data_IF_354162007455
#
_entry.id   IF_354162007455
#
_cell.length_a   1.000
_cell.length_b   1.000
_cell.length_c   1.000
_cell.angle_alpha   90.00
_cell.angle_beta   90.00
_cell.angle_gamma   90.00
#
_symmetry.space_group_name_H-M   'P 1'
#
loop_
_entity.id
_entity.type
_entity.pdbx_description
1 polymer ?
#
# COMPACT_ATOMS: atom_id res chain seq x y z
N UNK A 1 -4.85 17.23 -3.50
CA UNK A 1 -3.82 17.44 -2.38
C UNK A 1 -2.93 18.73 -3.04
N UNK A 2 -2.96 19.49 -2.59
CA UNK A 2 -2.11 20.88 -3.32
C UNK A 2 -0.90 21.18 -2.80
N UNK A 3 0.11 21.82 -3.17
CA UNK A 3 1.35 22.20 -3.50
C UNK A 3 1.83 22.79 -2.24
N UNK A 4 0.91 22.86 -0.92
CA UNK A 4 1.42 23.90 0.62
C UNK A 4 2.85 22.68 0.83
N UNK A 5 4.30 23.31 1.18
CA UNK A 5 5.14 22.76 1.99
C UNK A 5 4.81 22.29 3.47
N UNK A 6 4.18 20.86 3.19
CA UNK A 6 3.57 20.25 4.51
C UNK A 6 4.89 19.90 5.56
N UNK A 7 4.79 21.06 6.25
CA UNK A 7 5.88 20.77 7.73
C UNK A 7 5.51 19.91 8.83
N UNK A 8 6.19 18.90 8.58
CA UNK A 8 5.71 17.66 10.07
C UNK A 8 4.86 18.32 11.60
N UNK A 9 5.77 19.57 12.03
CA UNK A 9 5.49 20.19 13.16
C UNK A 9 3.87 21.17 13.09
N UNK A 10 3.21 21.02 11.83
CA UNK A 10 1.77 21.30 11.53
C UNK A 10 1.07 20.43 11.37
N UNK A 11 1.75 19.39 10.23
CA UNK A 11 0.82 18.14 9.86
C UNK A 11 1.11 16.83 10.71
N UNK A 12 2.02 16.84 11.32
CA UNK A 12 1.96 15.41 11.59
C UNK A 12 0.77 15.23 13.04
N UNK A 13 1.43 13.37 13.47
CA UNK A 13 -0.03 13.40 14.56
C UNK A 13 0.07 14.13 15.75
N UNK A 14 -0.97 15.25 16.07
CA UNK A 14 -0.62 15.77 17.21
C UNK A 14 -0.96 15.21 18.81
N UNK A 15 -1.78 13.97 18.68
CA UNK A 15 -1.93 13.56 19.53
C UNK A 15 -0.84 12.75 20.32
N UNK A 16 0.55 12.73 19.27
CA UNK A 16 1.45 11.77 19.86
C UNK A 16 2.48 12.67 19.90
N UNK A 17 2.15 14.27 20.11
CA UNK A 17 3.53 15.08 20.27
C UNK A 17 2.73 15.73 21.53
N UNK A 18 4.25 15.81 22.07
CA UNK A 18 4.63 16.34 23.70
C UNK A 18 4.43 17.70 23.38
N UNK A 19 3.51 18.36 23.88
CA UNK A 19 3.88 20.22 24.42
C UNK A 19 5.36 20.41 25.58
N UNK A 20 5.99 20.28 25.01
CA UNK A 20 7.44 21.19 25.89
C UNK A 20 6.96 22.51 25.69
N UNK A 21 6.53 23.16 26.98
CA UNK A 21 6.36 24.68 26.86
C UNK A 21 7.81 25.38 27.36
N UNK A 22 8.84 26.14 26.69
CA UNK A 22 9.23 27.55 27.52
C UNK A 22 9.87 28.15 26.25
N UNK A 23 9.67 29.30 25.84
CA UNK A 23 8.86 30.84 25.19
C UNK A 23 10.32 31.24 24.18
N UNK A 24 11.89 30.27 24.59
CA UNK A 24 12.76 30.86 23.71
C UNK A 24 14.06 29.75 23.40
N UNK A 25 13.71 28.49 23.12
CA UNK A 25 14.46 28.10 21.73
C UNK A 25 13.08 26.98 20.90
N UNK A 26 13.74 26.81 19.86
CA UNK A 26 13.21 26.08 18.81
C UNK A 26 12.28 24.86 19.34
N UNK A 27 11.37 24.70 19.32
CA UNK A 27 10.64 23.46 20.31
C UNK A 27 11.03 22.36 19.37
N UNK A 28 11.64 21.33 20.37
CA UNK A 28 12.04 20.33 19.86
C UNK A 28 10.75 19.32 20.34
N UNK A 29 9.69 19.06 19.20
CA UNK A 29 9.15 17.90 19.66
C UNK A 29 9.44 16.71 19.91
N UNK A 30 8.83 16.66 21.15
CA UNK A 30 8.98 15.23 21.82
C UNK A 30 8.07 14.01 21.61
N UNK A 31 8.14 13.08 20.59
CA UNK A 31 7.29 12.19 20.29
C UNK A 31 7.03 11.06 20.71
N UNK A 32 6.14 11.13 21.42
CA UNK A 32 5.86 9.62 22.57
C UNK A 32 5.74 8.37 21.74
N UNK A 33 6.51 7.97 21.31
CA UNK A 33 6.30 6.43 20.87
C UNK A 33 5.84 5.19 21.55
N UNK A 34 4.90 4.37 21.38
CA UNK A 34 4.48 3.50 21.88
C UNK A 34 4.57 2.37 21.04
N UNK A 35 5.58 1.29 20.78
CA UNK A 35 5.45 0.65 19.51
C UNK A 35 4.36 -0.55 19.97
N UNK A 36 3.70 -0.90 21.07
CA UNK A 36 2.73 -1.64 21.21
C UNK A 36 1.15 -1.40 20.71
N UNK A 37 1.11 -0.51 20.83
CA UNK A 37 -0.14 0.49 19.80
C UNK A 37 -0.21 0.34 18.47
N UNK A 38 -1.27 -0.23 17.77
CA UNK A 38 -1.34 -0.22 16.99
C UNK A 38 -1.74 0.93 15.86
N UNK A 39 -2.27 2.22 17.10
CA UNK A 39 -2.28 3.64 16.58
C UNK A 39 -1.25 4.26 15.98
N UNK A 40 -0.16 3.77 16.89
CA UNK A 40 1.20 4.48 16.77
C UNK A 40 1.85 3.41 15.36
N UNK A 41 1.92 2.80 15.53
CA UNK A 41 2.28 1.77 14.61
C UNK A 41 1.67 2.20 13.26
N UNK A 42 0.41 3.05 12.75
CA UNK A 42 -0.63 2.80 11.97
C UNK A 42 0.22 4.95 11.75
N UNK A 43 0.18 5.55 12.65
CA UNK A 43 0.66 6.80 12.43
C UNK A 43 2.13 7.04 11.79
N UNK A 44 3.13 6.22 12.89
CA UNK A 44 4.56 6.15 12.41
C UNK A 44 4.34 5.85 11.05
N UNK A 45 4.13 4.49 10.30
CA UNK A 45 4.16 4.09 8.85
C UNK A 45 3.70 5.02 7.74
N UNK A 46 2.64 5.98 8.20
CA UNK A 46 2.01 6.94 7.59
C UNK A 46 2.85 8.27 6.99
N UNK A 47 3.68 8.57 8.54
CA UNK A 47 4.42 9.62 8.68
C UNK A 47 5.57 9.47 7.54
N UNK A 48 6.52 8.23 7.85
CA UNK A 48 7.04 7.73 7.20
C UNK A 48 6.93 7.80 5.25
N UNK A 49 5.73 7.50 5.19
CA UNK A 49 5.22 7.27 3.70
C UNK A 49 5.50 8.51 3.15
N UNK A 50 4.71 9.69 3.95
CA UNK A 50 4.63 11.19 4.18
C UNK A 50 6.05 11.75 3.43
N UNK A 51 7.02 11.32 4.65
CA UNK A 51 8.27 11.77 4.45
C UNK A 51 8.80 11.51 2.79
N UNK A 52 8.68 9.97 2.54
CA UNK A 52 8.87 10.05 1.24
C UNK A 52 8.44 10.93 -0.05
N UNK A 53 7.30 11.90 0.41
CA UNK A 53 6.75 12.55 -0.92
C UNK A 53 6.69 13.49 -0.48
N UNK A 54 7.36 14.20 0.41
CA UNK A 54 8.15 15.58 0.82
C UNK A 54 9.80 15.33 0.56
N UNK A 55 10.24 14.41 0.52
CA UNK A 55 11.57 13.92 0.19
C UNK A 55 11.58 14.31 -1.41
N UNK A 56 10.16 13.98 -2.05
CA UNK A 56 10.73 14.52 -3.76
C UNK A 56 9.98 15.65 -3.60
N UNK A 57 9.32 15.98 -3.50
CA UNK A 57 8.82 17.84 -3.54
C UNK A 57 10.06 18.69 -3.12
N UNK A 58 11.26 18.00 -2.32
CA UNK A 58 12.25 19.02 -2.11
C UNK A 58 13.12 18.87 -2.97
N UNK A 59 13.25 17.53 -4.04
CA UNK A 59 13.88 17.41 -5.06
C UNK A 59 13.68 18.18 -5.77
N UNK A 60 12.15 18.10 -6.31
CA UNK A 60 11.25 19.13 -7.74
C UNK A 60 11.83 20.25 -7.66
N UNK A 61 11.60 21.07 -5.92
CA UNK A 61 12.16 22.27 -5.70
C UNK A 61 13.35 22.83 -5.19
N UNK A 62 13.93 21.59 -5.34
CA UNK A 62 15.59 22.31 -5.80
C UNK A 62 16.10 22.25 -4.26
N UNK A 63 15.79 21.98 -3.40
CA UNK A 63 16.01 21.80 -1.48
C UNK A 63 16.45 20.72 -1.20
N UNK A 64 16.41 19.62 -1.73
CA UNK A 64 17.36 18.09 -1.71
C UNK A 64 18.69 18.48 -1.01
N UNK A 65 18.71 17.79 0.20
CA UNK A 65 20.39 17.94 1.05
C UNK A 65 20.79 19.71 1.24
N UNK A 66 19.61 20.49 1.31
CA UNK A 66 19.83 21.52 1.91
C UNK A 66 19.19 22.16 3.09
N UNK A 67 19.77 23.26 3.73
CA UNK A 67 18.69 23.22 5.09
C UNK A 67 17.65 23.27 5.32
N UNK A 68 17.30 24.20 4.23
CA UNK A 68 15.79 24.09 3.44
C UNK A 68 14.36 22.45 3.50
N UNK A 69 15.38 21.75 3.31
CA UNK A 69 14.45 20.20 3.23
C UNK A 69 13.78 20.10 4.30
N UNK A 70 12.44 19.76 3.98
CA UNK A 70 11.07 19.39 5.09
C UNK A 70 11.16 17.78 5.17
N UNK A 71 11.70 16.94 4.33
CA UNK A 71 11.45 15.73 4.68
C UNK A 71 12.00 15.30 5.83
N UNK A 72 13.12 15.51 6.43
CA UNK A 72 13.63 14.70 7.35
C UNK A 72 13.03 14.37 8.76
N UNK A 73 12.38 15.71 9.38
CA UNK A 73 11.71 15.55 10.59
C UNK A 73 10.44 14.50 10.21
N UNK A 74 9.98 14.42 9.26
CA UNK A 74 8.90 13.12 9.06
C UNK A 74 9.29 11.79 9.81
N UNK A 75 10.54 11.60 10.09
CA UNK A 75 10.87 10.05 9.85
C UNK A 75 12.03 10.19 11.45
N UNK A 76 12.79 11.47 10.94
CA UNK A 76 14.03 11.64 12.46
C UNK A 76 12.76 11.90 14.20
N UNK A 77 11.52 12.62 13.81
CA UNK A 77 10.85 12.92 15.06
C UNK A 77 10.44 11.29 15.40
N UNK A 78 10.92 10.40 14.97
CA UNK A 78 10.35 8.87 15.25
C UNK A 78 11.97 7.74 15.28
N UNK A 79 12.77 8.38 15.76
CA UNK A 79 14.15 8.04 15.70
C UNK A 79 14.25 7.14 14.37
N UNK A 80 13.99 7.65 13.28
CA UNK A 80 14.43 7.01 11.99
C UNK A 80 15.66 7.99 11.41
N UNK A 81 16.44 7.69 10.58
CA UNK A 81 17.48 7.60 9.51
C UNK A 81 17.15 7.53 8.17
N UNK A 82 17.66 8.53 7.61
CA UNK A 82 17.72 7.38 5.55
C UNK A 82 18.64 6.80 5.09
N UNK A 83 18.87 6.07 5.10
CA UNK A 83 19.74 4.74 4.80
C UNK A 83 19.60 4.66 3.45
N UNK A 84 18.68 4.67 2.52
CA UNK A 84 18.81 4.25 1.16
C UNK A 84 17.75 5.10 0.05
N UNK A 85 17.50 5.48 -0.96
CA UNK A 85 16.70 6.63 -1.50
C UNK A 85 16.14 5.33 -2.92
N UNK A 86 14.95 4.84 -2.81
CA UNK A 86 14.40 4.33 -4.17
C UNK A 86 13.68 5.52 -5.02
N UNK A 87 15.05 5.58 -6.17
CA UNK A 87 14.60 6.40 -7.60
C UNK A 87 14.48 5.51 -8.79
N UNK A 88 13.39 5.94 -9.73
CA UNK A 88 13.25 4.85 -10.80
C UNK A 88 13.39 6.50 -12.20
N UNK A 89 14.29 5.84 -13.08
CA UNK A 89 14.38 6.49 -14.29
C UNK A 89 12.80 5.75 -14.99
N UNK A 90 12.11 7.07 -15.64
CA UNK A 90 10.40 6.29 -16.39
C UNK A 90 10.96 5.93 -17.83
N UNK A 91 11.31 4.99 -18.01
CA UNK A 91 11.76 4.53 -19.39
C UNK A 91 10.39 4.77 -20.47
N UNK A 92 9.36 5.14 -20.58
CA UNK A 92 8.11 5.26 -20.78
C UNK A 92 7.86 5.92 -22.47
N UNK A 93 7.44 5.61 -23.45
CA UNK A 93 7.62 6.51 -24.48
C UNK A 93 6.75 8.11 -23.85
N UNK A 94 5.64 7.92 -23.13
CA UNK A 94 5.80 9.82 -22.72
C UNK A 94 6.25 10.20 -21.96
N UNK A 95 7.41 9.93 -21.41
CA UNK A 95 9.34 10.37 -20.54
C UNK A 95 10.07 10.15 -21.38
N UNK A 96 10.18 9.65 -23.02
CA UNK A 96 11.37 9.43 -23.79
C UNK A 96 11.10 10.65 -24.82
N UNK A 97 9.87 11.23 -24.50
CA UNK A 97 10.00 12.46 -25.70
C UNK A 97 10.83 13.60 -25.81
N UNK A 98 11.36 13.58 -26.31
CA UNK A 98 13.20 14.31 -26.59
C UNK A 98 12.55 16.05 -26.99
N UNK A 99 11.39 16.16 -27.15
CA UNK A 99 10.86 17.56 -27.34
C UNK A 99 10.30 18.39 -25.94
N UNK A 100 10.87 18.16 -24.82
CA UNK A 100 10.85 19.04 -23.92
C UNK A 100 11.78 19.01 -22.85
N UNK A 101 12.91 19.82 -23.39
CA UNK A 101 13.55 20.70 -22.25
C UNK A 101 12.93 20.73 -20.91
N UNK A 102 13.90 20.15 -19.94
CA UNK A 102 13.46 20.53 -18.55
C UNK A 102 12.73 19.60 -17.54
N UNK A 103 12.15 18.55 -18.07
CA UNK A 103 11.46 17.42 -17.38
C UNK A 103 12.38 16.43 -17.03
N UNK A 104 12.90 16.36 -15.98
CA UNK A 104 13.91 15.60 -14.77
C UNK A 104 13.20 13.95 -15.37
N UNK A 105 13.73 12.61 -15.80
CA UNK A 105 13.58 11.74 -15.91
C UNK A 105 13.18 11.08 -15.04
N UNK A 106 14.16 11.12 -13.71
CA UNK A 106 14.28 10.57 -12.70
C UNK A 106 12.88 11.03 -11.58
N UNK A 107 12.57 10.30 -10.72
CA UNK A 107 11.95 10.34 -9.89
C UNK A 107 12.12 9.54 -8.36
N UNK A 108 12.11 10.21 -7.08
CA UNK A 108 12.09 9.20 -5.86
C UNK A 108 10.84 8.82 -5.46
N UNK A 109 10.52 7.32 -5.58
CA UNK A 109 9.28 6.98 -5.07
C UNK A 109 9.20 6.10 -4.03
N UNK A 110 10.03 5.86 -3.56
CA UNK A 110 10.54 5.16 -2.48
C UNK A 110 11.85 5.50 -1.27
N UNK A 111 11.46 5.10 -0.17
CA UNK A 111 12.78 5.35 1.04
C UNK A 111 13.20 4.41 1.78
N UNK A 112 14.53 3.53 2.08
CA UNK A 112 14.79 2.80 3.24
C UNK A 112 15.13 3.68 4.60
N UNK A 113 14.05 3.10 5.30
CA UNK A 113 14.57 4.00 6.93
C UNK A 113 14.76 2.98 7.93
N UNK A 114 15.99 3.64 8.64
CA UNK A 114 16.46 2.58 9.46
C UNK A 114 16.23 3.30 10.85
N UNK A 115 15.51 2.58 11.82
CA UNK A 115 15.20 2.63 12.89
C UNK A 115 16.58 2.76 13.91
N UNK A 116 17.07 3.95 14.40
CA UNK A 116 18.40 4.22 15.74
C UNK A 116 17.69 3.90 17.02
N UNK A 117 18.33 2.94 17.92
CA UNK A 117 17.99 2.60 19.09
C UNK A 117 18.24 3.72 19.74
N UNK A 118 17.16 3.99 20.60
CA UNK A 118 17.58 5.24 21.72
C UNK A 118 18.03 4.71 23.06
N UNK A 119 19.45 5.03 23.51
CA UNK A 119 20.00 5.17 24.58
C UNK A 119 19.16 5.31 25.52
N UNK A 120 18.64 4.19 26.13
CA UNK A 120 17.26 3.84 27.52
C UNK A 120 18.01 3.75 28.62
N UNK A 121 18.87 4.51 29.42
CA UNK A 121 19.46 3.76 30.74
C UNK A 121 21.07 2.85 30.54
N UNK A 122 21.80 3.53 29.38
CA UNK A 122 23.00 2.61 29.16
C UNK A 122 22.97 1.42 28.19
N UNK A 123 21.64 0.48 28.39
CA UNK A 123 21.96 -0.39 27.29
C UNK A 123 20.89 0.27 25.92
N UNK A 124 21.21 -0.14 24.53
CA UNK A 124 20.68 -0.40 23.65
C UNK A 124 19.49 -1.09 22.73
N UNK A 125 18.71 -1.11 23.89
CA UNK A 125 17.40 -2.13 23.52
C UNK A 125 16.38 -1.64 22.51
N UNK A 126 15.86 -2.27 21.72
CA UNK A 126 15.45 -2.55 20.50
C UNK A 126 13.81 -2.74 21.00
N UNK A 127 12.53 -2.00 21.08
CA UNK A 127 11.48 -2.89 21.22
C UNK A 127 11.21 -4.25 20.17
N UNK A 128 10.56 -5.49 21.26
CA UNK A 128 10.86 -6.14 19.91
C UNK A 128 9.66 -6.05 18.61
N UNK A 129 8.54 -5.32 18.95
CA UNK A 129 7.85 -4.50 18.00
C UNK A 129 8.36 -3.71 17.01
N UNK A 130 9.01 -2.88 17.16
CA UNK A 130 9.62 -2.38 16.85
C UNK A 130 11.10 -2.40 15.68
N UNK A 131 10.27 -2.46 14.32
CA UNK A 131 11.45 -2.74 13.23
C UNK A 131 12.46 -2.33 13.09
N UNK A 132 13.48 -2.41 12.88
CA UNK A 132 15.13 -2.44 12.40
C UNK A 132 15.21 -1.44 10.84
N UNK A 133 14.02 -2.16 10.04
CA UNK A 133 14.03 -0.55 8.60
C UNK A 133 13.22 -0.83 8.34
N UNK A 134 12.14 0.24 7.83
CA UNK A 134 10.96 0.31 7.18
C UNK A 134 11.28 0.75 5.60
N UNK A 135 10.37 0.64 4.40
CA UNK A 135 10.95 0.82 3.02
C UNK A 135 9.17 1.43 2.85
N UNK A 136 9.55 2.50 2.68
CA UNK A 136 8.26 3.69 2.94
C UNK A 136 8.08 4.07 1.34
N UNK A 137 7.05 3.63 0.60
CA UNK A 137 6.52 3.65 -1.03
C UNK A 137 5.25 5.10 -0.84
N UNK A 138 5.68 6.07 -1.82
CA UNK A 138 5.10 7.08 -1.97
C UNK A 138 4.06 7.19 -3.03
N UNK A 139 2.56 7.35 -2.80
CA UNK A 139 1.73 7.34 -4.42
C UNK A 139 1.88 7.96 -5.02
N UNK A 140 1.04 8.58 -5.81
CA UNK A 140 1.13 10.11 -6.75
C UNK A 140 0.92 11.21 -6.53
N UNK A 141 2.06 11.81 -6.74
CA UNK A 141 2.59 13.32 -6.52
C UNK A 141 1.43 14.39 -7.86
N UNK A 142 0.89 15.08 -7.03
CA UNK A 142 -0.27 16.12 -8.07
C UNK A 142 1.05 17.43 -7.97
N UNK A 143 1.48 18.02 -9.29
CA UNK A 143 0.32 17.49 -10.74
C UNK A 143 1.06 16.46 -11.15
N UNK A 144 0.71 15.24 -11.31
CA UNK A 144 0.98 13.99 -11.72
C UNK A 144 1.80 14.17 -12.45
N UNK A 145 3.05 13.84 -11.78
CA UNK A 145 4.58 12.74 -12.41
C UNK A 145 4.10 11.87 -13.44
N UNK A 146 4.72 11.86 -14.78
CA UNK A 146 4.12 11.48 -15.97
C UNK A 146 4.31 10.14 -15.45
N UNK A 147 5.70 9.82 -14.56
CA UNK A 147 6.09 8.22 -14.42
C UNK A 147 4.99 8.03 -13.28
N UNK A 148 4.41 8.52 -13.20
CA UNK A 148 3.24 8.20 -12.28
C UNK A 148 2.01 7.78 -12.68
N UNK A 149 1.41 8.43 -13.44
CA UNK A 149 0.40 8.33 -14.54
C UNK A 149 0.46 7.08 -15.11
N UNK A 150 1.75 6.77 -15.84
CA UNK A 150 2.59 5.74 -16.47
C UNK A 150 2.35 4.62 -15.66
N UNK A 151 2.49 4.36 -14.18
CA UNK A 151 2.26 3.42 -13.05
C UNK A 151 1.04 3.10 -13.07
N UNK A 152 0.17 4.31 -12.93
CA UNK A 152 -1.03 3.83 -12.70
C UNK A 152 -1.68 3.69 -13.67
N UNK A 153 -1.41 3.64 -15.14
CA UNK A 153 -1.71 3.76 -16.28
C UNK A 153 -1.72 1.96 -16.11
N UNK A 154 -0.62 1.44 -15.76
CA UNK A 154 -0.34 0.11 -16.28
C UNK A 154 -0.62 -0.79 -15.13
N UNK A 155 -1.18 -0.09 -13.65
CA UNK A 155 -2.10 -1.09 -12.63
C UNK A 155 -3.06 -1.09 -12.94
N UNK A 156 -3.78 -0.11 -13.63
CA UNK A 156 -5.17 -0.35 -13.74
C UNK A 156 -5.12 -1.38 -15.15
N UNK A 157 -4.47 -1.56 -15.89
CA UNK A 157 -4.42 -2.01 -16.92
C UNK A 157 -3.63 -3.57 -16.56
N UNK A 158 -3.93 -3.72 -15.25
CA UNK A 158 -2.98 -5.24 -14.39
C UNK A 158 -1.77 -5.23 -15.08
N UNK A 159 -0.51 -4.43 -15.45
CA UNK A 159 0.52 -4.61 -16.08
C UNK A 159 1.96 -4.14 -15.19
N UNK A 160 1.27 -3.78 -14.09
CA UNK A 160 2.27 -3.22 -13.05
C UNK A 160 3.98 -4.13 -12.85
N UNK A 161 3.80 -5.17 -13.47
CA UNK A 161 5.02 -6.01 -13.57
C UNK A 161 5.96 -5.33 -14.68
N UNK A 162 5.46 -4.83 -15.78
CA UNK A 162 6.34 -4.00 -16.39
C UNK A 162 7.08 -2.56 -16.15
N UNK A 163 6.70 -2.06 -14.92
CA UNK A 163 6.91 -1.22 -14.26
C UNK A 163 8.18 -1.54 -13.80
N UNK A 164 9.43 -0.47 -13.73
CA UNK A 164 10.74 -0.91 -13.15
C UNK A 164 10.96 -0.62 -11.70
N UNK A 165 9.96 0.15 -11.72
CA UNK A 165 9.98 0.68 -9.86
C UNK A 165 9.01 -0.69 -8.86
N UNK A 166 8.98 -1.78 -9.37
CA UNK A 166 8.32 -3.02 -8.97
C UNK A 166 9.17 -3.86 -8.85
N UNK A 167 10.10 -4.55 -10.00
CA UNK A 167 11.46 -4.96 -10.27
C UNK A 167 12.31 -4.61 -9.10
N UNK A 168 12.63 -3.43 -9.10
CA UNK A 168 13.79 -2.70 -8.13
C UNK A 168 13.73 -2.64 -6.69
N UNK A 169 12.01 -2.51 -6.43
CA UNK A 169 11.75 -2.82 -5.14
C UNK A 169 11.96 -3.97 -4.58
N UNK A 170 11.83 -5.15 -4.82
CA UNK A 170 12.13 -6.40 -4.99
C UNK A 170 13.39 -6.44 -3.78
N UNK A 171 15.02 -6.66 -4.40
CA UNK A 171 15.96 -6.77 -4.04
C UNK A 171 16.65 -5.84 -2.83
N UNK A 172 15.82 -4.83 -2.54
CA UNK A 172 16.13 -3.88 -1.65
C UNK A 172 14.97 -4.18 -0.33
N UNK A 173 14.21 -5.09 -0.22
CA UNK A 173 13.50 -5.67 0.37
C UNK A 173 13.72 -6.45 1.30
N UNK A 174 14.62 -6.77 2.34
CA UNK A 174 15.08 -7.72 3.14
C UNK A 174 14.65 -8.02 4.97
N UNK A 175 15.47 -9.49 4.92
CA UNK A 175 14.77 -9.45 6.46
C UNK A 175 14.71 -8.59 7.46
N UNK A 176 13.49 -8.33 8.11
CA UNK A 176 13.02 -7.39 9.34
C UNK A 176 13.13 -5.90 8.61
N UNK A 177 12.29 -5.73 7.75
CA UNK A 177 11.82 -4.73 7.42
C UNK A 177 10.04 -4.73 7.39
N UNK A 178 9.61 -3.65 7.63
CA UNK A 178 7.93 -3.32 7.44
C UNK A 178 8.32 -2.37 6.07
N UNK A 179 7.33 -3.13 5.70
CA UNK A 179 6.69 -2.17 4.58
C UNK A 179 5.69 -0.98 4.44
N UNK A 180 5.93 -0.03 3.78
CA UNK A 180 4.45 1.20 4.12
C UNK A 180 4.84 1.54 2.54
N UNK A 181 2.83 1.72 2.46
CA UNK A 181 2.87 2.40 0.91
C UNK A 181 1.34 2.91 1.28
N UNK A 182 1.18 3.92 0.40
CA UNK A 182 0.11 5.17 -0.24
C UNK A 182 -0.57 4.64 -1.48
N UNK A 183 -1.52 4.64 -1.56
CA UNK A 183 -1.97 4.71 -2.86
C UNK A 183 -1.50 4.07 -3.96
N UNK A 184 -0.83 4.28 -5.26
CA UNK A 184 0.41 3.96 -5.84
C UNK A 184 1.50 3.23 -5.37
N UNK A 185 1.67 3.34 -3.75
CA UNK A 185 3.32 3.04 -3.19
C UNK A 185 2.30 1.85 -2.81
N UNK A 186 1.55 1.65 -2.10
CA UNK A 186 0.71 0.59 -1.53
C UNK A 186 0.45 -0.14 -2.52
N UNK A 187 0.16 -0.15 -3.57
CA UNK A 187 0.60 -1.57 -5.11
C UNK A 187 1.54 -1.98 -4.86
N UNK A 188 2.62 -1.09 -5.01
CA UNK A 188 4.17 -1.17 -4.99
C UNK A 188 4.17 -2.02 -3.50
N UNK A 189 4.01 -1.41 -2.61
CA UNK A 189 4.27 -2.77 -1.07
C UNK A 189 3.47 -3.61 -1.70
N UNK A 190 2.55 -3.93 -1.90
CA UNK A 190 1.60 -5.27 -2.46
C UNK A 190 2.31 -6.25 -2.94
N UNK A 191 2.75 -5.96 -4.08
CA UNK A 191 3.98 -6.59 -4.69
C UNK A 191 4.92 -7.38 -4.54
N UNK A 192 5.73 -6.07 -3.90
CA UNK A 192 6.71 -6.56 -2.96
C UNK A 192 6.49 -7.61 -1.79
N UNK A 193 5.18 -7.52 -0.71
CA UNK A 193 5.60 -8.48 0.10
C UNK A 193 5.11 -9.88 -0.21
N UNK A 194 4.07 -9.96 -1.60
CA UNK A 194 3.38 -10.81 -2.57
C UNK A 194 4.98 -12.02 -2.82
N UNK A 195 5.73 -11.10 -3.08
CA UNK A 195 6.82 -11.40 -4.02
C UNK A 195 7.75 -12.09 -2.89
N UNK A 196 7.86 -12.00 -1.44
CA UNK A 196 8.51 -12.13 -0.38
C UNK A 196 8.18 -13.10 0.17
N UNK A 197 6.24 -13.88 0.43
CA UNK A 197 6.15 -14.98 0.11
C UNK A 197 6.11 -15.98 -0.39
N UNK A 198 6.23 -15.56 -1.82
CA UNK A 198 6.27 -16.45 -3.11
C UNK A 198 8.09 -16.77 -3.20
N UNK A 199 8.50 -15.95 -2.51
CA UNK A 199 10.08 -16.69 -2.57
C UNK A 199 10.40 -17.74 -1.38
N UNK A 200 11.53 -18.41 -1.76
CA UNK A 200 12.06 -20.00 -1.16
C UNK A 200 12.33 -19.39 -0.07
N UNK A 201 12.50 -18.57 0.89
CA UNK A 201 13.07 -17.98 2.23
C UNK A 201 11.45 -17.31 3.08
N UNK A 202 10.57 -17.81 1.88
CA UNK A 202 8.64 -17.53 2.62
C UNK A 202 8.60 -16.33 3.93
N UNK A 203 8.96 -15.24 3.53
CA UNK A 203 9.11 -13.86 4.72
C UNK A 203 8.13 -13.27 4.87
N UNK A 204 7.42 -13.31 6.12
CA UNK A 204 6.05 -12.72 6.25
C UNK A 204 6.58 -10.97 7.03
N UNK A 205 6.88 -10.17 5.96
CA UNK A 205 6.84 -8.72 6.43
C UNK A 205 5.96 -8.14 6.71
N UNK A 206 5.50 -7.54 8.11
CA UNK A 206 4.67 -6.64 8.55
C UNK A 206 4.14 -5.51 7.30
N UNK A 207 3.20 -5.33 6.86
CA UNK A 207 2.70 -4.24 5.69
C UNK A 207 1.84 -3.17 6.11
N UNK A 208 1.60 -1.81 5.84
CA UNK A 208 1.44 -0.77 6.82
C UNK A 208 0.63 -0.39 4.79
N UNK A 209 -0.70 -0.50 4.50
CA UNK A 209 -1.23 -0.30 3.40
C UNK A 209 -2.15 0.84 3.21
N UNK A 210 -2.74 2.31 2.88
CA UNK A 210 -2.59 3.17 2.93
C UNK A 210 -3.82 3.52 1.69
N UNK A 211 -4.65 3.02 1.43
CA UNK A 211 -5.97 3.63 0.24
C UNK A 211 -5.12 2.86 -0.97
N UNK A 212 -4.42 1.42 -1.38
CA UNK A 212 -4.44 1.28 -2.36
C UNK A 212 -5.28 0.51 -2.93
N UNK A 213 -5.22 1.25 -4.50
CA UNK A 213 -5.88 0.55 -5.45
C UNK A 213 -6.39 -0.63 -5.73
N UNK A 214 -7.67 -1.10 -6.17
CA UNK A 214 -7.80 -2.23 -6.56
C UNK A 214 -9.26 -1.92 -7.61
N UNK A 215 -8.83 -2.54 -8.93
CA UNK A 215 -9.46 -2.18 -9.95
C UNK A 215 -11.03 -3.29 -9.49
N UNK A 216 -12.27 -2.83 -9.59
CA UNK A 216 -13.06 -3.19 -8.99
C UNK A 216 -14.38 -2.60 -9.81
N UNK A 217 -15.36 -3.59 -9.97
CA UNK A 217 -16.66 -3.18 -10.75
C UNK A 217 -17.87 -3.00 -10.03
N UNK A 218 -17.13 -1.90 -8.52
CA UNK A 218 -18.35 -2.14 -7.71
C UNK A 218 -18.16 -0.63 -7.44
N UNK A 219 -17.53 0.82 -8.24
CA UNK A 219 -18.01 2.20 -8.33
C UNK A 219 -18.70 1.99 -9.12
N UNK A 220 -18.92 0.59 -10.59
CA UNK A 220 -19.66 1.00 -11.73
C UNK A 220 -21.54 0.71 -11.00
N UNK A 221 -21.37 -0.48 -10.42
CA UNK A 221 -22.46 -1.19 -9.77
C UNK A 221 -23.14 0.30 -8.62
N UNK A 222 -22.61 0.72 -7.88
CA UNK A 222 -22.75 2.38 -6.96
C UNK A 222 -23.22 3.34 -7.82
N UNK A 223 -22.67 3.79 -9.07
CA UNK A 223 -23.36 4.67 -9.79
C UNK A 223 -24.30 4.24 -10.53
N UNK A 224 -25.08 3.47 -10.59
CA UNK A 224 -25.96 2.15 -11.46
C UNK A 224 -26.82 2.03 -10.73
N UNK A 225 -26.73 2.55 -9.12
CA UNK A 225 -27.72 2.39 -7.94
C UNK A 225 -27.99 0.67 -7.73
N UNK A 226 -27.07 -0.18 -8.05
CA UNK A 226 -27.86 -1.50 -8.25
C UNK A 226 -27.92 -1.84 -6.63
N UNK A 227 -28.86 -2.99 -6.56
CA UNK A 227 -29.64 -2.62 -5.28
C UNK A 227 -28.62 -4.03 -4.64
N UNK A 228 -28.57 -4.00 -2.87
CA UNK A 228 -27.17 -5.27 -2.67
C UNK A 228 -27.73 -6.51 -2.96
N UNK A 229 -29.08 -6.86 -3.12
CA UNK A 229 -29.36 -8.03 -3.69
C UNK A 229 -29.08 -8.78 -4.73
N UNK A 230 -29.71 -7.55 -5.86
CA UNK A 230 -28.98 -8.20 -7.20
C UNK A 230 -27.55 -8.22 -7.19
N UNK A 231 -26.89 -7.30 -6.60
CA UNK A 231 -25.01 -7.19 -6.87
C UNK A 231 -24.58 -8.18 -5.93
N UNK A 232 -25.25 -8.77 -4.92
CA UNK A 232 -25.10 -10.43 -4.27
C UNK A 232 -25.05 -11.18 -5.41
N UNK A 233 -26.42 -11.43 -5.37
CA UNK A 233 -26.66 -12.44 -6.89
C UNK A 233 -25.42 -11.96 -8.46
N UNK A 234 -25.42 -10.99 -8.37
CA UNK A 234 -24.33 -11.28 -9.89
C UNK A 234 -22.78 -11.55 -9.18
N UNK A 235 -22.79 -11.27 -8.18
CA UNK A 235 -21.36 -11.58 -7.96
C UNK A 235 -21.10 -13.36 -7.60
N UNK A 236 -22.69 -13.88 -7.17
CA UNK A 236 -22.75 -15.70 -7.01
C UNK A 236 -22.90 -15.78 -7.90
N UNK A 237 -23.53 -15.35 -9.16
CA UNK A 237 -23.10 -16.04 -10.23
C UNK A 237 -22.26 -16.28 -10.72
N UNK A 238 -21.45 -15.04 -11.12
CA UNK A 238 -19.94 -14.86 -11.73
C UNK A 238 -19.06 -15.99 -10.97
N UNK A 239 -19.30 -16.11 -9.27
CA UNK A 239 -17.90 -16.99 -8.73
C UNK A 239 -18.27 -18.48 -8.95
N UNK A 240 -19.65 -18.66 -9.43
CA UNK A 240 -20.15 -20.19 -10.03
C UNK A 240 -19.95 -20.20 -11.58
N UNK A 241 -19.82 -19.22 -12.26
CA UNK A 241 -19.34 -19.35 -13.83
C UNK A 241 -17.34 -19.75 -13.49
N UNK A 242 -17.28 -18.70 -13.05
CA UNK A 242 -15.59 -18.86 -12.34
C UNK A 242 -15.19 -20.50 -11.94
N UNK A 243 -15.93 -21.25 -10.84
CA UNK A 243 -15.68 -22.81 -10.45
C UNK A 243 -15.87 -23.48 -11.08
N UNK A 244 -16.60 -23.41 -11.96
CA UNK A 244 -17.01 -24.15 -13.14
C UNK A 244 -16.24 -24.25 -14.37
N UNK A 245 -15.43 -22.75 -14.69
CA UNK A 245 -14.68 -22.78 -15.84
C UNK A 245 -12.93 -23.40 -15.30
N UNK A 246 -12.96 -23.39 -13.78
CA UNK A 246 -11.93 -23.70 -13.29
C UNK A 246 -11.55 -25.09 -13.38
N UNK A 247 -12.67 -25.80 -12.88
CA UNK A 247 -12.95 -27.47 -13.15
C UNK A 247 -12.39 -28.08 -14.06
N UNK A 248 -12.87 -27.24 -15.53
CA UNK A 248 -12.33 -27.75 -16.83
C UNK A 248 -10.81 -28.23 -16.54
N UNK A 249 -10.51 -29.32 -17.28
CA UNK A 249 -9.33 -30.11 -17.88
C UNK A 249 -8.49 -28.83 -18.09
N UNK A 250 -8.98 -28.11 -18.93
CA UNK A 250 -7.74 -27.03 -19.60
C UNK A 250 -7.44 -26.08 -18.56
N UNK A 251 -8.57 -25.82 -17.90
CA UNK A 251 -7.67 -24.22 -16.67
C UNK A 251 -7.99 -24.97 -15.44
N UNK A 252 -7.67 -26.65 -14.77
CA UNK A 252 -6.99 -27.06 -13.89
C UNK A 252 -5.75 -26.58 -13.87
N UNK A 253 -4.90 -26.69 -14.18
CA UNK A 253 -3.31 -26.19 -14.05
C UNK A 253 -3.77 -25.06 -13.65
N UNK A 254 -3.89 -24.04 -13.85
CA UNK A 254 -3.76 -22.90 -13.57
C UNK A 254 -4.52 -22.80 -12.29
N UNK A 255 -5.82 -23.61 -11.89
CA UNK A 255 -6.50 -23.69 -10.85
C UNK A 255 -5.72 -23.90 -9.40
N UNK A 256 -4.88 -25.18 -10.05
CA UNK A 256 -4.10 -26.11 -8.89
C UNK A 256 -2.88 -24.64 -8.36
N UNK A 257 -2.36 -23.69 -9.59
CA UNK A 257 -1.19 -22.72 -9.13
C UNK A 257 -1.91 -21.22 -8.85
N UNK A 258 -3.01 -21.20 -8.73
CA UNK A 258 -3.32 -20.21 -8.10
C UNK A 258 -4.08 -20.75 -6.52
N UNK A 259 -4.31 -21.74 -6.45
CA UNK A 259 -4.70 -22.15 -4.67
C UNK A 259 -3.17 -22.42 -4.14
N UNK A 260 -1.71 -22.92 -4.69
CA UNK A 260 -0.49 -22.95 -4.03
C UNK A 260 0.08 -21.49 -3.86
N UNK A 261 -0.58 -20.57 -4.71
CA UNK A 261 -0.29 -19.24 -4.36
C UNK A 261 -1.18 -18.67 -3.56
N UNK A 262 -2.52 -19.32 -3.09
CA UNK A 262 -3.12 -18.76 -2.19
C UNK A 262 -2.82 -18.81 -0.97
N UNK A 263 -2.47 -20.52 -1.16
CA UNK A 263 -1.90 -21.08 0.15
C UNK A 263 -0.48 -20.73 0.82
N UNK A 264 0.29 -20.01 -0.37
CA UNK A 264 1.51 -19.50 0.29
C UNK A 264 1.55 -18.06 0.55
N UNK A 265 0.41 -17.51 0.92
CA UNK A 265 -0.13 -15.70 0.84
C UNK A 265 -0.87 -16.09 2.11
N UNK A 266 -1.59 -17.40 2.19
CA UNK A 266 -2.21 -17.28 3.42
C UNK A 266 -1.72 -16.82 5.00
N UNK A 267 -0.75 -17.38 5.38
CA UNK A 267 -0.20 -16.79 6.32
C UNK A 267 -0.05 -15.02 6.32
N UNK A 268 0.27 -14.53 5.46
CA UNK A 268 0.55 -12.92 5.21
C UNK A 268 -0.54 -12.36 5.28
N UNK A 269 -0.46 -11.43 6.82
CA UNK A 269 -1.93 -10.18 6.96
C UNK A 269 -1.50 -8.56 7.02
N UNK A 270 -1.52 -8.07 5.86
CA UNK A 270 -1.10 -6.82 5.71
C UNK A 270 -2.09 -6.23 6.93
N UNK A 271 -1.91 -5.00 7.29
CA UNK A 271 -2.92 -3.65 7.61
C UNK A 271 -3.48 -3.08 6.91
N UNK A 272 -4.25 -3.42 6.10
CA UNK A 272 -4.92 -2.72 4.74
C UNK A 272 -5.93 -1.35 5.34
N UNK A 273 -5.57 0.06 5.74
CA UNK A 273 -6.34 0.79 5.66
C UNK A 273 -7.35 1.67 4.68
N UNK A 274 -8.52 1.49 4.53
CA UNK A 274 -8.70 1.87 3.52
C UNK A 274 -10.40 2.46 3.66
N UNK A 275 -10.52 3.98 3.65
CA UNK A 275 -12.00 4.94 3.38
C UNK A 275 -13.43 4.16 2.47
N UNK A 276 -14.38 4.03 3.22
CA UNK A 276 -15.77 3.83 2.57
C UNK A 276 -15.99 4.36 1.49
N UNK A 277 -15.91 5.64 1.09
CA UNK A 277 -15.88 6.96 -0.23
C UNK A 277 -15.04 6.91 -1.06
N UNK A 278 -13.59 6.62 -0.54
CA UNK A 278 -12.69 6.28 -1.68
C UNK A 278 -13.05 5.28 -3.09
N UNK A 279 -13.74 6.27 -4.08
CA UNK A 279 -13.39 5.02 -5.18
C UNK A 279 -12.49 4.26 -5.48
N UNK A 280 -11.27 4.69 -5.18
CA UNK A 280 -9.68 4.30 -5.80
C UNK A 280 -9.38 2.87 -4.77
N UNK A 281 -9.87 2.76 -3.87
CA UNK A 281 -9.36 1.58 -2.77
C UNK A 281 -10.76 1.03 -2.38
N UNK A 282 -11.43 1.21 -2.64
CA UNK A 282 -13.17 0.48 -2.70
C UNK A 282 -13.29 -0.54 -3.05
N UNK A 283 -12.41 -0.95 -4.01
CA UNK A 283 -12.58 -2.84 -4.28
C UNK A 283 -11.72 -3.64 -3.46
N UNK A 284 -11.24 -3.44 -2.56
CA UNK A 284 -10.51 -4.18 -1.46
C UNK A 284 -11.88 -4.62 -0.48
N UNK A 285 -12.41 -3.67 -0.08
CA UNK A 285 -13.74 -3.62 0.74
C UNK A 285 -14.49 -4.72 0.36
N UNK A 286 -15.23 -4.19 -0.68
CA UNK A 286 -16.04 -5.02 -1.77
C UNK A 286 -15.29 -6.51 -1.84
N UNK A 287 -13.87 -6.73 -2.50
CA UNK A 287 -13.15 -8.05 -2.27
C UNK A 287 -13.76 -8.73 -1.38
N UNK A 288 -13.18 -8.47 -0.04
CA UNK A 288 -13.25 -8.72 1.14
C UNK A 288 -14.12 -9.43 1.87
N UNK A 289 -15.96 -8.22 1.85
CA UNK A 289 -16.89 -8.58 2.18
C UNK A 289 -17.65 -9.71 1.25
N UNK A 290 -17.32 -9.67 -0.02
CA UNK A 290 -17.76 -10.98 -0.98
C UNK A 290 -17.05 -12.26 -0.76
N UNK A 291 -16.02 -12.34 -0.48
CA UNK A 291 -15.47 -13.48 -0.33
C UNK A 291 -15.48 -14.29 1.31
N UNK A 292 -16.11 -13.04 2.38
CA UNK A 292 -16.22 -14.01 3.17
C UNK A 292 -18.16 -14.51 3.28
N UNK A 293 -18.96 -13.76 2.04
CA UNK A 293 -19.84 -14.17 2.26
C UNK A 293 -19.97 -15.19 1.13
N UNK A 294 -19.19 -15.43 0.56
CA UNK A 294 -18.49 -16.73 -0.80
C UNK A 294 -17.98 -17.59 0.53
N UNK A 295 -17.64 -17.96 1.68
CA UNK A 295 -16.94 -18.85 2.22
C UNK A 295 -17.98 -19.24 3.05
N UNK A 296 -18.93 -18.47 3.63
CA UNK A 296 -20.37 -19.26 3.99
C UNK A 296 -21.09 -20.20 3.42
N UNK A 297 -20.84 -20.26 1.69
CA UNK A 297 -21.53 -21.45 1.14
C UNK A 297 -20.60 -22.13 0.69
N UNK A 298 -20.28 -23.29 1.15
CA UNK A 298 -19.36 -24.44 1.10
C UNK A 298 -19.45 -24.68 -0.90
N UNK A 299 -20.70 -24.21 -1.46
CA UNK A 299 -20.23 -24.82 -3.07
C UNK A 299 -19.90 -24.24 -3.51
N UNK A 300 -19.11 -22.59 -3.37
CA UNK A 300 -18.45 -21.35 -4.30
C UNK A 300 -17.29 -21.88 -4.20
N UNK A 301 -16.02 -22.20 -4.76
CA UNK A 301 -14.31 -22.46 -4.48
C UNK A 301 -13.94 -21.39 -5.70
N UNK A 302 -14.82 -20.50 -6.62
CA UNK A 302 -13.78 -19.74 -7.62
C UNK A 302 -13.73 -18.59 -6.66
N UNK A 303 -13.21 -18.59 -5.35
CA UNK A 303 -12.54 -17.42 -5.17
C UNK A 303 -11.21 -16.81 -5.58
N UNK A 304 -10.92 -17.73 -5.94
CA UNK A 304 -8.71 -17.72 -6.09
C UNK A 304 -9.03 -17.56 -7.50
N UNK A 305 -10.35 -17.71 -8.56
CA UNK A 305 -10.07 -17.18 -9.89
C UNK A 305 -10.48 -16.08 -10.29
N UNK A 306 -9.87 -15.48 -11.17
CA UNK A 306 -9.82 -14.53 -12.27
C UNK A 306 -10.41 -14.53 -13.89
N UNK A 307 -11.49 -14.06 -14.02
CA UNK A 307 -12.18 -14.35 -15.69
C UNK A 307 -11.14 -13.78 -16.61
N UNK A 308 -10.23 -12.57 -16.02
CA UNK A 308 -9.17 -12.57 -16.78
C UNK A 308 -7.80 -13.46 -16.93
N UNK A 309 -7.75 -14.10 -16.12
CA UNK A 309 -6.56 -14.63 -15.34
C UNK A 309 -6.99 -16.11 -16.62
N UNK A 310 -8.20 -16.44 -16.28
CA UNK A 310 -8.62 -17.73 -17.03
C UNK A 310 -8.55 -17.38 -18.71
N UNK A 311 -8.85 -16.18 -19.46
CA UNK A 311 -8.80 -15.58 -20.51
C UNK A 311 -7.31 -15.68 -21.42
N UNK A 312 -6.43 -15.34 -20.70
CA UNK A 312 -4.90 -15.18 -20.57
C UNK A 312 -4.70 -16.41 -20.32
N UNK A 313 -4.98 -17.23 -20.29
CA UNK A 313 -4.26 -18.71 -19.69
C UNK A 313 -4.92 -19.41 -20.78
N UNK A 314 -6.20 -19.49 -21.03
CA UNK A 314 -6.35 -20.00 -22.66
C UNK A 314 -6.22 -19.44 -24.02
N UNK A 315 -5.61 -18.24 -23.89
CA UNK A 315 -4.95 -17.73 -25.58
C UNK A 315 -3.49 -17.25 -25.16
N UNK A 316 -2.95 -17.58 -24.19
CA UNK A 316 -1.65 -17.14 -24.11
C UNK A 316 -0.87 -18.71 -24.64
N UNK A 317 -0.15 -18.51 -26.03
CA UNK A 317 0.71 -19.83 -26.12
C UNK A 317 1.71 -19.07 -25.66
N UNK A 318 2.26 -20.01 -24.08
CA UNK A 318 3.43 -20.36 -23.74
C UNK A 318 4.10 -18.92 -23.31
N UNK A 319 3.59 -18.17 -22.06
CA UNK A 319 4.15 -17.20 -21.67
C UNK A 319 3.78 -17.31 -20.16
N UNK A 320 5.43 -18.17 -19.70
CA UNK A 320 5.55 -18.13 -18.32
C UNK A 320 6.25 -16.98 -17.48
N UNK A 321 5.13 -15.98 -17.93
CA UNK A 321 5.94 -14.95 -17.02
C UNK A 321 5.35 -14.80 -15.84
N UNK A 322 6.14 -14.72 -14.82
CA UNK A 322 5.63 -13.91 -13.38
C UNK A 322 4.54 -13.20 -13.43
N UNK A 323 3.45 -13.71 -13.47
CA UNK A 323 2.20 -12.54 -13.79
C UNK A 323 1.64 -11.94 -12.76
N UNK A 324 1.74 -10.89 -11.92
CA UNK A 324 1.21 -10.25 -10.80
C UNK A 324 0.01 -10.86 -10.85
N UNK A 325 -0.55 -11.37 -9.76
CA UNK A 325 -2.06 -11.66 -9.72
C UNK A 325 -2.97 -10.49 -8.51
N UNK A 326 -3.38 -9.47 -8.70
CA UNK A 326 -3.63 -8.24 -8.39
C UNK A 326 -4.90 -8.57 -6.66
N UNK A 327 -5.33 -9.34 -7.52
CA UNK A 327 -6.46 -9.58 -7.15
C UNK A 327 -6.09 -10.86 -5.70
N UNK A 328 -5.00 -11.41 -5.78
CA UNK A 328 -3.88 -12.53 -4.51
C UNK A 328 -4.23 -11.96 -3.29
N UNK A 329 -5.03 -11.64 -2.56
CA UNK A 329 -4.72 -11.37 -1.39
C UNK A 329 -5.56 -12.05 -0.36
N UNK A 330 -5.06 -13.24 0.10
CA UNK A 330 -5.86 -13.95 1.11
C UNK A 330 -6.53 -13.26 2.50
N UNK A 331 -5.42 -13.19 3.10
CA UNK A 331 -5.77 -12.24 4.49
C UNK A 331 -5.90 -11.22 4.60
N UNK A 332 -5.66 -10.15 5.13
CA UNK A 332 -5.90 -9.15 5.51
C UNK A 332 -6.61 -8.93 7.15
N UNK A 333 -5.39 -7.68 8.10
CA UNK A 333 -6.67 -6.71 8.73
C UNK A 333 -7.46 -5.58 8.44
N UNK A 334 -8.70 -5.43 7.71
CA UNK A 334 -8.82 -4.25 7.13
C UNK A 334 -9.30 -3.31 8.32
N UNK A 335 -8.60 -2.03 8.10
CA UNK A 335 -9.30 -1.03 9.12
C UNK A 335 -10.19 -0.13 7.94
N UNK A 336 -11.35 0.19 8.17
CA UNK A 336 -12.23 1.16 7.46
C UNK A 336 -12.59 1.84 8.40
N UNK A 337 -12.99 3.38 7.97
CA UNK A 337 -13.57 4.89 8.20
C UNK A 337 -14.54 5.36 7.09
N UNK A 338 -15.28 5.96 7.76
CA UNK A 338 -16.39 6.84 7.03
C UNK A 338 -16.39 7.94 7.18
N UNK A 339 -15.51 8.29 8.58
CA UNK A 339 -15.62 9.57 9.13
C UNK A 339 -15.55 11.09 7.99
N UNK A 340 -16.21 11.91 7.73
CA UNK A 340 -16.24 13.01 7.09
C UNK A 340 -15.02 13.90 8.11
N UNK A 341 -14.90 15.40 7.15
CA UNK A 341 -14.71 16.65 7.44
C UNK A 341 -12.44 16.86 7.37
N UNK A 342 -11.86 15.58 7.18
CA UNK A 342 -10.67 15.18 7.03
C UNK A 342 -10.23 16.56 5.90
N UNK A 343 -9.35 17.38 6.16
CA UNK A 343 -8.30 18.39 5.11
C UNK A 343 -8.14 17.63 4.10
N UNK A 344 -7.92 16.57 3.66
CA UNK A 344 -6.95 15.54 2.48
C UNK A 344 -7.90 14.92 1.64
N UNK A 345 -9.52 14.92 2.27
CA UNK A 345 -10.32 14.44 1.66
C UNK A 345 -10.02 12.34 1.68
N UNK A 346 -11.00 11.61 1.41
CA UNK A 346 -11.01 10.56 1.42
C UNK A 346 -10.10 9.59 1.05
N UNK A 347 -8.92 9.97 0.08
CA UNK A 347 -8.09 9.01 -0.38
C UNK A 347 -6.70 9.69 0.06
N UNK A 348 -6.48 10.99 1.02
CA UNK A 348 -5.44 11.50 1.69
C UNK A 348 -4.96 10.64 2.81
N UNK A 349 -3.58 10.33 2.23
CA UNK A 349 -2.78 9.89 3.78
C UNK A 349 -2.98 10.83 4.82
N UNK A 350 -2.70 11.80 5.39
CA UNK A 350 -2.56 12.50 6.41
C UNK A 350 -4.26 12.28 7.27
N UNK A 351 -5.29 11.71 6.43
CA UNK A 351 -6.53 11.18 7.76
C UNK A 351 -5.69 10.05 8.56
N UNK A 352 -5.17 9.32 8.21
CA UNK A 352 -4.52 8.23 8.93
C UNK A 352 -3.48 8.87 9.87
N UNK A 353 -3.58 9.96 9.77
CA UNK A 353 -2.84 10.57 11.42
C UNK A 353 -2.97 11.31 12.72
N UNK A 354 -4.78 10.78 12.34
CA UNK A 354 -5.55 11.08 13.28
C UNK A 354 -5.71 9.92 14.47
N UNK A 355 -6.03 10.19 15.16
CA UNK A 355 -6.46 9.12 16.59
C UNK A 355 -7.77 8.18 16.08
N UNK A 356 -7.71 6.78 16.45
CA UNK A 356 -8.38 5.99 16.68
C UNK A 356 -9.86 6.31 16.45
N UNK A 357 -10.16 6.49 18.02
CA UNK A 357 -11.39 7.30 18.31
C UNK A 357 -12.47 8.29 17.05
N UNK A 358 -11.04 9.63 16.76
CA UNK A 358 -11.56 10.06 15.77
C UNK A 358 -12.08 9.61 14.43
N UNK A 359 -11.58 8.73 13.87
CA UNK A 359 -11.74 7.84 13.03
C UNK A 359 -12.70 6.69 12.65
N UNK A 360 -12.59 6.45 14.04
CA UNK A 360 -13.79 5.30 14.48
C UNK A 360 -13.62 4.50 13.86
N UNK A 361 -11.98 3.80 13.84
CA UNK A 361 -11.47 2.38 13.20
C UNK A 361 -12.32 1.77 13.84
N UNK A 362 -12.55 0.43 12.76
CA UNK A 362 -13.15 -0.60 13.19
C UNK A 362 -12.05 -1.77 12.25
N UNK A 363 -11.22 -2.71 13.36
CA UNK A 363 -10.43 -3.45 12.64
C UNK A 363 -11.57 -4.92 12.30
N UNK A 364 -11.10 -5.51 10.91
CA UNK A 364 -12.07 -6.35 10.61
C UNK A 364 -10.80 -7.24 10.23
N UNK A 365 -10.74 -8.90 10.94
CA UNK A 365 -9.65 -9.59 10.31
C UNK A 365 -10.30 -10.19 9.55
N UNK A 366 -9.46 -10.54 7.84
CA UNK A 366 -9.99 -11.73 7.22
C UNK A 366 -8.46 -13.01 6.99
N UNK A 367 -9.30 -14.11 7.11
CA UNK A 367 -8.45 -14.78 7.16
C UNK A 367 -8.66 -16.29 5.91
N UNK A 368 -7.65 -16.51 5.43
CA UNK A 368 -8.11 -17.57 4.39
C UNK A 368 -8.14 -18.81 5.36
N UNK A 369 -9.23 -19.75 5.12
CA UNK A 369 -9.37 -21.05 6.33
C UNK A 369 -7.86 -21.90 5.96
N UNK A 370 -7.45 -22.30 6.86
CA UNK A 370 -6.10 -23.50 6.89
C UNK A 370 -4.86 -22.65 6.99
N UNK A 371 -4.48 -21.65 7.42
CA UNK A 371 -3.80 -20.50 7.68
C UNK A 371 -3.43 -20.90 9.20
#
# INVERSE_FOLDING_TARGET
MGSDDEVFAISGPKHMMARSGTRSTPTMTTVKVNWDSSEHRRCIAACLVKGTYVMESDRTKGRLGTCRALASAWWESFHFRLHDVLHCECDCVFCRNPFKLGAQRWSIYGAILEHVPTAAGGELRRNPSAPRYIVAFRGTMPPSHRGDTHANVELLLNRQHGCRRYLDARPKCVAAVWLAGHSLGASIALDVGRHMMTDDRRRNLPAFLFNPPQVSVAPLLNALRVPDVARRFLFRVSYAVKAKLGATTELRPLERKMEELFERLAPWAPELYVHERDIICWGFIDYFEQRQNMLRNPTLHGTKLSLRDMLLFLHAENKEGKQVQPHLLPSARLWKTSVQGHRHGPHGLLQWLEPDWMLNLSPRIYRYPGA
#
